data_IF_460474598642
#
_entry.id   IF_460474598642
#
_cell.length_a   1.000
_cell.length_b   1.000
_cell.length_c   1.000
_cell.angle_alpha   90.00
_cell.angle_beta   90.00
_cell.angle_gamma   90.00
#
_symmetry.space_group_name_H-M   'P 1'
#
loop_
_entity.id
_entity.type
_entity.pdbx_description
1 polymer ?
#
# COMPACT_ATOMS: atom_id res chain seq x y z
N UNK A 1 -52.02 33.83 12.66
CA UNK A 1 -50.36 33.71 12.77
C UNK A 1 -50.26 32.13 13.09
N UNK A 2 -49.56 31.37 12.09
CA UNK A 2 -49.86 29.75 12.22
C UNK A 2 -48.16 29.87 12.30
N UNK A 3 -47.81 29.06 13.16
CA UNK A 3 -46.27 28.71 13.65
C UNK A 3 -46.00 27.41 12.58
N UNK A 4 -45.28 27.20 11.51
CA UNK A 4 -45.01 25.84 10.96
C UNK A 4 -43.62 25.54 11.24
N UNK A 5 -43.36 24.22 11.80
CA UNK A 5 -42.58 23.49 12.36
C UNK A 5 -41.68 23.04 11.21
N UNK A 6 -40.57 23.25 10.97
CA UNK A 6 -40.11 22.69 9.74
C UNK A 6 -39.31 21.29 10.39
N UNK A 7 -39.28 20.41 9.84
CA UNK A 7 -39.13 18.93 9.59
C UNK A 7 -37.61 18.66 9.77
N UNK A 8 -36.73 18.54 10.78
CA UNK A 8 -35.27 17.96 10.22
C UNK A 8 -35.56 16.52 9.50
N UNK A 9 -34.86 16.54 8.02
CA UNK A 9 -34.79 15.74 6.92
C UNK A 9 -33.87 14.43 7.47
N UNK A 10 -34.02 13.10 8.10
CA UNK A 10 -32.71 12.42 8.29
C UNK A 10 -32.54 11.88 6.98
N UNK A 11 -31.51 12.24 6.88
CA UNK A 11 -30.49 11.78 5.47
C UNK A 11 -29.80 10.19 6.38
N UNK A 12 -30.87 9.41 5.80
CA UNK A 12 -30.19 7.86 6.17
C UNK A 12 -29.25 7.75 5.11
N UNK A 13 -27.80 7.70 5.38
CA UNK A 13 -27.02 7.18 4.88
C UNK A 13 -27.36 5.42 4.96
N UNK A 14 -27.67 5.04 4.12
CA UNK A 14 -27.40 3.70 3.51
C UNK A 14 -26.41 3.07 3.79
N UNK A 15 -25.75 2.52 4.54
CA UNK A 15 -24.88 1.56 5.22
C UNK A 15 -24.69 0.56 3.67
N UNK A 16 -24.05 0.74 3.26
CA UNK A 16 -23.45 -0.41 2.00
C UNK A 16 -22.99 -1.11 2.73
N UNK A 17 -23.42 -2.40 2.62
CA UNK A 17 -22.99 -3.86 2.85
C UNK A 17 -21.70 -3.63 3.03
N UNK A 18 -20.75 -4.30 3.78
CA UNK A 18 -19.45 -4.00 3.63
C UNK A 18 -18.93 -5.29 2.66
N UNK A 19 -18.43 -5.23 2.45
CA UNK A 19 -18.35 -6.80 0.82
C UNK A 19 -16.97 -7.20 2.21
N UNK A 20 -17.12 -8.74 1.60
CA UNK A 20 -17.10 -9.62 2.46
C UNK A 20 -14.92 -9.22 2.54
N UNK A 21 -14.42 -8.73 4.16
CA UNK A 21 -13.11 -8.30 4.23
C UNK A 21 -11.87 -9.38 3.64
N UNK A 22 -11.44 -9.04 2.42
CA UNK A 22 -10.00 -9.58 2.53
C UNK A 22 -9.01 -9.07 3.19
N UNK A 23 -8.85 -9.88 4.06
CA UNK A 23 -8.04 -9.59 5.41
C UNK A 23 -6.91 -10.41 4.89
N UNK A 24 -5.69 -9.34 4.25
CA UNK A 24 -4.41 -9.94 3.92
C UNK A 24 -3.51 -9.77 4.76
N UNK A 25 -3.91 -8.92 6.26
CA UNK A 25 -3.39 -9.07 7.48
C UNK A 25 -3.32 -10.52 7.86
N UNK A 26 -4.65 -10.94 8.29
CA UNK A 26 -4.48 -12.82 8.72
C UNK A 26 -3.61 -13.27 7.83
N UNK A 27 -2.94 -13.18 7.21
CA UNK A 27 -2.02 -13.83 6.44
C UNK A 27 -0.53 -13.90 6.58
N UNK A 28 -0.53 -12.69 7.54
CA UNK A 28 0.95 -11.76 7.80
C UNK A 28 1.07 -12.35 9.22
N UNK A 29 2.24 -12.86 9.45
CA UNK A 29 2.74 -12.99 10.71
C UNK A 29 2.91 -11.46 11.20
N UNK A 30 2.10 -11.03 12.16
CA UNK A 30 2.58 -9.77 13.12
C UNK A 30 3.36 -9.73 13.97
N UNK A 31 3.92 -10.78 14.38
CA UNK A 31 5.14 -11.12 15.07
C UNK A 31 4.24 -11.62 16.83
N UNK A 32 5.53 -11.73 17.59
CA UNK A 32 5.69 -11.75 18.74
C UNK A 32 5.41 -10.87 19.95
N UNK A 33 4.89 -9.55 19.14
CA UNK A 33 4.87 -8.18 20.18
C UNK A 33 5.65 -7.47 20.53
N UNK A 34 5.68 -7.13 21.51
CA UNK A 34 6.88 -6.79 22.55
C UNK A 34 7.02 -4.87 21.99
N UNK A 35 6.65 -4.68 20.88
CA UNK A 35 7.38 -3.44 20.38
C UNK A 35 6.44 -1.94 20.88
N UNK A 36 6.93 -1.21 20.13
CA UNK A 36 6.41 0.31 20.57
C UNK A 36 6.11 1.06 19.40
N UNK A 37 5.09 1.47 19.30
CA UNK A 37 4.22 1.65 18.08
C UNK A 37 4.20 3.48 18.20
N UNK A 38 4.50 4.82 17.33
CA UNK A 38 4.08 6.36 17.30
C UNK A 38 3.32 5.98 15.72
N UNK A 39 2.00 6.04 16.09
CA UNK A 39 0.87 6.35 15.27
C UNK A 39 0.75 8.00 14.78
N UNK A 40 1.58 8.66 13.86
CA UNK A 40 1.68 10.13 13.31
C UNK A 40 0.81 10.17 12.22
N UNK A 41 -0.32 11.01 12.92
CA UNK A 41 -1.70 11.21 11.92
C UNK A 41 -1.83 12.62 11.48
N UNK A 42 -1.40 13.24 9.80
CA UNK A 42 -1.72 14.27 9.12
C UNK A 42 -3.56 14.93 10.05
N UNK A 43 -2.97 16.09 10.42
CA UNK A 43 -4.13 16.74 11.16
C UNK A 43 -4.11 18.84 10.02
N UNK A 44 -3.81 18.72 9.28
CA UNK A 44 -4.13 20.09 8.35
C UNK A 44 -5.17 19.55 7.48
N UNK A 45 -5.38 21.10 7.05
CA UNK A 45 -6.57 21.59 6.50
C UNK A 45 -6.95 20.75 5.15
N UNK A 46 -5.71 20.35 4.34
CA UNK A 46 -6.08 19.94 3.18
C UNK A 46 -6.73 18.40 2.60
N UNK A 47 -6.69 17.64 4.44
CA UNK A 47 -7.57 16.53 4.83
C UNK A 47 -8.99 16.59 4.30
N UNK A 48 -9.44 17.87 4.60
CA UNK A 48 -10.62 17.93 4.18
C UNK A 48 -11.18 17.49 3.45
N UNK A 49 -10.40 18.05 1.79
CA UNK A 49 -10.60 18.05 0.51
C UNK A 49 -9.99 16.92 -0.20
N UNK A 50 -8.91 15.87 0.51
CA UNK A 50 -8.17 15.46 -0.05
C UNK A 50 -8.34 13.93 0.53
N UNK A 51 -8.64 14.12 1.81
CA UNK A 51 -9.26 12.48 2.25
C UNK A 51 -10.53 13.08 3.13
N UNK A 52 -11.66 13.29 2.37
CA UNK A 52 -13.09 13.52 2.58
C UNK A 52 -13.44 11.72 3.39
N UNK A 53 -13.04 10.72 3.24
CA UNK A 53 -13.28 9.78 3.43
C UNK A 53 -12.65 9.42 5.34
N UNK A 54 -11.59 10.03 5.36
CA UNK A 54 -10.79 9.53 6.65
C UNK A 54 -9.98 8.13 6.50
N UNK A 55 -9.75 8.31 5.54
CA UNK A 55 -8.36 7.04 5.14
C UNK A 55 -7.37 7.30 6.00
N UNK A 56 -7.07 8.14 5.76
CA UNK A 56 -5.61 8.33 7.29
C UNK A 56 -5.85 7.61 8.18
N UNK A 57 -7.26 8.10 8.90
CA UNK A 57 -7.77 7.40 9.96
C UNK A 57 -7.81 5.99 10.09
N UNK A 58 -8.50 5.30 9.02
CA UNK A 58 -8.89 3.96 8.89
C UNK A 58 -7.40 3.45 9.01
N UNK A 59 -5.99 3.76 8.57
CA UNK A 59 -4.98 3.33 8.22
C UNK A 59 -4.37 3.13 9.83
N UNK A 60 -4.39 4.67 10.51
CA UNK A 60 -3.97 4.29 11.76
C UNK A 60 -4.89 3.84 12.61
N UNK A 61 -6.09 3.68 12.90
CA UNK A 61 -7.07 2.30 13.33
C UNK A 61 -6.83 1.19 13.14
N UNK A 62 -6.10 0.89 11.40
CA UNK A 62 -5.95 -0.54 10.93
C UNK A 62 -4.98 -1.33 11.65
N UNK A 63 -4.06 -0.05 11.53
CA UNK A 63 -2.82 -0.27 12.22
C UNK A 63 -2.79 -0.72 13.94
N UNK A 64 -3.70 0.18 14.43
CA UNK A 64 -3.54 -0.40 15.84
C UNK A 64 -4.42 -1.21 16.37
N UNK A 65 -5.00 -1.83 15.48
CA UNK A 65 -6.23 -3.19 16.14
C UNK A 65 -5.27 -4.29 15.52
N UNK A 66 -4.14 -4.28 14.79
CA UNK A 66 -3.45 -5.40 14.38
C UNK A 66 -1.74 -5.78 15.51
N UNK A 67 -2.16 -4.92 15.98
CA UNK A 67 -0.83 -4.88 17.21
C UNK A 67 -1.56 -5.54 18.54
N UNK A 68 -0.41 -6.57 19.17
CA UNK A 68 -0.98 -7.50 20.15
C UNK A 68 -1.09 -6.23 21.24
N UNK A 69 -2.75 -6.54 22.31
CA UNK A 69 -3.04 -6.10 22.58
C UNK A 69 -2.79 -7.24 24.54
N UNK A 70 -2.46 -6.36 25.40
CA UNK A 70 -2.51 -6.67 26.34
C UNK A 70 -3.31 -7.57 27.02
N UNK A 71 -5.09 -7.79 26.79
CA UNK A 71 -5.87 -8.88 26.72
C UNK A 71 -5.90 -9.96 25.66
N UNK A 72 -5.14 -9.54 24.53
CA UNK A 72 -5.48 -11.15 23.66
C UNK A 72 -3.98 -11.80 23.75
N UNK A 73 -2.95 -11.03 24.42
CA UNK A 73 -1.70 -11.66 24.60
C UNK A 73 -1.68 -13.00 24.67
N UNK A 74 -1.11 -13.85 23.94
CA UNK A 74 -1.40 -15.74 24.36
C UNK A 74 0.16 -16.61 23.97
N UNK A 75 0.66 -16.84 24.83
CA UNK A 75 1.89 -18.26 24.12
C UNK A 75 2.86 -17.27 24.05
N UNK A 76 3.50 -16.66 24.73
CA UNK A 76 5.03 -15.65 25.48
C UNK A 76 4.94 -14.70 24.25
N UNK A 77 3.43 -14.59 23.62
CA UNK A 77 3.45 -12.71 23.09
C UNK A 77 3.98 -11.82 24.32
N UNK A 78 4.13 -10.97 23.70
CA UNK A 78 4.25 -9.70 24.94
C UNK A 78 3.19 -8.32 23.96
N UNK A 79 2.65 -7.73 24.82
CA UNK A 79 1.70 -6.85 24.48
C UNK A 79 2.81 -5.71 23.58
N UNK A 80 2.35 -5.02 22.76
CA UNK A 80 2.79 -3.93 22.38
C UNK A 80 2.02 -2.49 22.75
N UNK A 81 3.39 -1.75 22.31
CA UNK A 81 2.52 -0.27 23.35
C UNK A 81 2.32 0.62 21.78
N UNK A 82 1.21 1.25 22.52
CA UNK A 82 1.06 2.67 20.94
C UNK A 82 1.34 4.28 21.47
N UNK A 83 1.46 4.91 20.66
CA UNK A 83 1.38 6.50 21.51
C UNK A 83 0.81 6.54 20.05
N UNK A 84 -0.32 7.95 19.77
CA UNK A 84 -0.82 8.63 18.92
C UNK A 84 -1.26 9.97 19.02
N UNK A 85 -0.48 10.41 17.83
CA UNK A 85 0.14 11.68 17.63
C UNK A 85 -0.44 12.53 16.49
N UNK A 86 -1.08 13.70 17.06
CA UNK A 86 -1.54 14.29 15.82
C UNK A 86 -0.98 15.54 14.96
N UNK A 87 -0.07 15.63 13.62
CA UNK A 87 0.23 17.08 14.15
C UNK A 87 -0.31 18.30 12.76
N UNK A 88 0.22 19.36 12.81
CA UNK A 88 -0.33 20.25 11.99
C UNK A 88 1.02 21.02 11.74
N UNK A 89 0.64 22.68 12.08
CA UNK A 89 1.37 23.56 12.50
C UNK A 89 1.89 23.31 13.38
N UNK A 90 1.45 22.65 14.99
CA UNK A 90 1.77 21.86 15.91
C UNK A 90 1.75 20.49 15.94
N UNK A 91 2.41 19.49 16.87
CA UNK A 91 2.15 18.29 17.36
C UNK A 91 1.53 18.31 18.91
N UNK A 92 0.84 17.21 18.79
CA UNK A 92 -0.08 17.06 20.11
C UNK A 92 0.02 15.66 20.23
N UNK A 93 0.02 14.68 21.61
CA UNK A 93 -0.40 13.74 22.07
C UNK A 93 -1.26 13.43 22.62
N UNK A 94 -2.16 12.67 21.64
CA UNK A 94 -3.41 12.58 21.83
C UNK A 94 -3.55 11.42 22.85
N UNK A 95 -2.59 10.39 22.53
CA UNK A 95 -2.59 9.26 23.40
C UNK A 95 -1.41 8.68 23.83
N UNK A 96 -0.82 8.70 24.96
CA UNK A 96 0.58 8.67 25.42
C UNK A 96 0.53 7.37 25.29
N UNK A 97 2.07 6.54 25.24
CA UNK A 97 2.08 5.57 24.96
C UNK A 97 2.32 4.57 26.08
N UNK A 98 0.93 3.59 25.38
CA UNK A 98 -0.19 2.58 26.33
C UNK A 98 -0.22 1.60 25.63
N UNK A 99 -1.92 1.17 26.29
CA UNK A 99 -2.14 -0.50 25.55
C UNK A 99 -2.89 0.07 23.79
N UNK A 100 -2.80 -0.39 23.59
CA UNK A 100 -3.63 -0.62 21.77
C UNK A 100 -5.12 -0.06 21.98
N UNK A 101 -6.15 -1.08 23.08
CA UNK A 101 -7.12 -0.66 23.07
C UNK A 101 -7.81 0.40 23.73
N UNK A 102 -6.84 1.42 24.08
CA UNK A 102 -7.51 2.72 24.08
C UNK A 102 -7.36 3.48 23.21
N UNK A 103 -6.88 3.14 22.05
CA UNK A 103 -6.02 4.25 21.13
C UNK A 103 -6.79 4.77 19.87
N UNK A 104 -8.15 4.11 20.02
CA UNK A 104 -9.01 3.81 18.66
C UNK A 104 -9.64 5.58 19.01
N UNK A 105 -10.03 5.15 20.15
CA UNK A 105 -10.87 6.89 20.24
C UNK A 105 -10.27 7.83 20.12
N UNK A 106 -8.74 8.04 20.41
CA UNK A 106 -7.97 9.60 19.81
C UNK A 106 -7.64 9.54 18.60
N UNK A 107 -7.61 8.19 17.55
CA UNK A 107 -7.56 7.79 16.37
C UNK A 107 -8.66 9.01 15.67
N UNK A 108 -10.20 8.24 16.24
CA UNK A 108 -10.91 8.60 15.21
C UNK A 108 -11.32 9.99 15.28
N UNK A 109 -10.80 10.65 16.52
CA UNK A 109 -11.64 12.17 16.66
C UNK A 109 -10.80 12.58 15.93
N UNK A 110 -9.53 13.24 15.73
CA UNK A 110 -8.99 13.62 14.63
C UNK A 110 -9.21 14.41 14.05
N UNK A 111 -9.64 15.65 13.63
CA UNK A 111 -10.15 16.73 13.07
C UNK A 111 -9.11 17.47 12.10
N UNK A 112 -9.29 17.56 10.72
CA UNK A 112 -8.31 18.60 9.99
C UNK A 112 -8.82 20.46 10.66
N UNK A 113 -7.28 20.77 10.75
CA UNK A 113 -6.86 21.91 11.21
C UNK A 113 -5.74 22.10 11.31
N UNK A 114 -5.28 23.51 10.51
CA UNK A 114 -4.04 24.30 10.76
C UNK A 114 -3.11 23.88 8.80
N UNK A 115 -1.56 24.27 8.95
CA UNK A 115 -0.68 23.83 8.31
C UNK A 115 -0.36 22.84 8.40
N UNK A 116 0.65 22.10 7.39
CA UNK A 116 1.36 21.15 7.77
C UNK A 116 3.14 20.81 7.93
N UNK A 117 3.10 20.48 9.45
CA UNK A 117 4.50 20.21 9.71
C UNK A 117 4.93 18.92 10.58
N UNK A 118 5.47 17.66 9.34
CA UNK A 118 5.91 16.55 9.62
C UNK A 118 6.73 16.36 10.63
N UNK A 119 8.19 16.91 10.55
CA UNK A 119 9.15 16.56 11.81
C UNK A 119 8.67 17.19 13.17
N UNK A 120 7.39 17.96 13.79
CA UNK A 120 6.91 17.99 14.65
C UNK A 120 6.15 16.52 15.15
N UNK A 121 4.99 16.22 14.27
CA UNK A 121 4.75 14.99 14.63
C UNK A 121 5.86 13.27 15.11
N UNK A 122 6.71 13.50 14.39
CA UNK A 122 7.47 12.77 14.27
C UNK A 122 8.46 12.73 15.56
N UNK A 123 9.23 14.44 15.96
CA UNK A 123 9.51 14.83 17.50
C UNK A 123 8.77 14.20 18.25
N UNK A 124 7.42 14.76 18.47
CA UNK A 124 6.72 14.50 19.57
C UNK A 124 6.54 12.97 19.78
N UNK A 125 6.20 11.91 18.80
CA UNK A 125 6.41 10.35 18.76
C UNK A 125 7.47 9.94 19.72
N UNK A 126 8.73 10.45 18.94
CA UNK A 126 10.15 9.93 18.89
C UNK A 126 10.17 10.38 20.90
N UNK A 127 9.94 11.44 21.14
CA UNK A 127 9.86 11.95 22.81
C UNK A 127 9.07 10.78 23.57
N UNK A 128 8.25 10.97 22.99
CA UNK A 128 7.48 9.52 24.06
C UNK A 128 7.39 8.19 23.93
N UNK A 129 8.12 7.25 22.89
CA UNK A 129 8.16 6.67 22.08
C UNK A 129 9.66 6.54 23.10
N UNK A 130 10.77 7.19 23.55
CA UNK A 130 11.74 7.41 24.07
C UNK A 130 12.01 7.66 25.55
N UNK A 131 10.44 8.10 26.26
CA UNK A 131 10.60 9.11 27.68
C UNK A 131 11.53 7.97 28.41
N UNK A 132 11.85 7.87 29.85
CA UNK A 132 12.56 7.34 30.84
C UNK A 132 11.20 6.51 31.53
N UNK A 133 11.78 4.87 31.50
CA UNK A 133 10.63 4.07 31.70
C UNK A 133 10.10 3.20 30.52
N UNK A 134 10.29 3.97 29.72
CA UNK A 134 9.61 3.49 28.43
C UNK A 134 10.05 2.14 27.87
N UNK A 135 10.77 1.15 28.71
CA UNK A 135 11.65 0.09 28.19
C UNK A 135 12.76 0.32 26.75
N UNK A 136 13.49 -0.54 26.14
CA UNK A 136 14.03 -0.83 25.02
C UNK A 136 13.98 -0.14 23.47
N UNK A 137 14.49 1.01 23.00
CA UNK A 137 13.70 1.46 21.73
C UNK A 137 14.71 1.09 20.62
N UNK A 138 15.78 0.81 20.80
CA UNK A 138 16.92 0.10 19.52
C UNK A 138 15.69 -1.39 19.20
N UNK A 139 15.79 -1.40 17.64
CA UNK A 139 15.11 -2.39 17.16
C UNK A 139 13.26 -3.10 17.16
N UNK A 140 12.88 -2.16 18.40
CA UNK A 140 11.68 -2.49 18.70
C UNK A 140 10.58 -1.64 18.77
N UNK A 141 11.33 -0.70 18.12
CA UNK A 141 10.55 0.70 17.93
C UNK A 141 10.16 1.06 16.71
N UNK A 142 8.95 1.79 16.11
CA UNK A 142 8.45 2.26 14.92
C UNK A 142 7.80 3.42 14.98
N UNK A 143 7.75 4.18 14.26
CA UNK A 143 6.60 5.26 13.79
C UNK A 143 6.59 5.26 12.37
N UNK A 144 4.79 5.43 12.06
CA UNK A 144 3.93 5.35 10.84
C UNK A 144 3.27 6.64 11.26
N UNK A 145 3.66 7.31 9.65
CA UNK A 145 3.14 8.61 9.43
C UNK A 145 2.10 8.52 8.13
N UNK A 146 1.41 9.17 8.51
CA UNK A 146 0.22 9.26 7.41
C UNK A 146 -0.23 10.54 6.99
N UNK A 147 0.07 11.16 5.93
CA UNK A 147 -0.01 12.53 5.31
C UNK A 147 -0.60 12.23 3.63
N UNK A 148 -1.29 13.68 3.85
CA UNK A 148 -0.66 14.10 1.90
C UNK A 148 -0.13 14.92 1.39
N UNK A 149 0.76 15.62 2.72
CA UNK A 149 0.77 17.10 2.51
C UNK A 149 2.56 16.98 2.33
N UNK A 150 3.01 17.71 1.96
CA UNK A 150 4.63 18.54 2.17
C UNK A 150 4.57 19.31 3.10
N UNK A 151 5.88 19.32 3.95
CA UNK A 151 6.16 20.48 4.72
C UNK A 151 5.51 22.12 4.44
N UNK A 152 4.78 22.79 4.69
CA UNK A 152 4.57 23.87 4.63
C UNK A 152 4.84 24.62 5.88
N UNK A 153 5.71 26.35 5.68
CA UNK A 153 6.27 26.37 4.58
C UNK A 153 7.78 25.73 4.02
N UNK A 154 8.08 24.83 2.97
CA UNK A 154 9.21 24.09 2.98
C UNK A 154 10.13 24.38 3.44
N UNK A 155 10.49 26.08 4.41
CA UNK A 155 11.54 25.92 5.36
C UNK A 155 11.46 24.59 6.73
N UNK A 156 10.49 24.01 6.80
CA UNK A 156 10.44 23.05 7.72
C UNK A 156 11.05 21.71 6.96
N UNK A 157 11.07 21.28 6.26
CA UNK A 157 11.76 20.16 5.12
C UNK A 157 12.74 19.89 6.21
N UNK A 158 14.30 20.81 6.17
CA UNK A 158 15.12 20.56 7.23
C UNK A 158 15.01 20.04 8.31
N UNK A 159 13.84 20.10 9.30
CA UNK A 159 13.26 20.00 10.39
C UNK A 159 12.76 18.88 10.57
N UNK A 160 12.15 17.98 9.43
CA UNK A 160 11.54 16.53 9.12
C UNK A 160 12.48 15.58 9.03
N UNK A 161 13.81 16.33 8.00
CA UNK A 161 15.03 15.06 7.74
C UNK A 161 15.55 15.17 8.99
N UNK A 162 15.67 16.40 9.98
CA UNK A 162 16.51 16.11 11.51
C UNK A 162 15.47 15.19 12.45
N UNK A 163 14.88 15.09 12.44
CA UNK A 163 14.03 14.53 13.14
C UNK A 163 13.63 13.07 12.85
N UNK A 164 13.30 12.70 11.28
CA UNK A 164 13.63 11.27 11.10
C UNK A 164 15.00 10.78 11.07
N UNK A 165 16.39 11.53 11.62
CA UNK A 165 17.82 11.11 11.41
C UNK A 165 17.74 10.92 13.04
N UNK A 166 17.24 11.01 13.70
CA UNK A 166 17.41 11.49 14.91
C UNK A 166 16.15 10.14 15.66
N UNK A 167 15.27 10.19 15.48
CA UNK A 167 14.80 8.82 15.55
C UNK A 167 15.17 7.36 15.01
N UNK A 168 15.73 7.59 14.09
CA UNK A 168 16.64 6.46 12.93
C UNK A 168 18.23 6.39 14.03
N UNK A 169 18.38 7.12 14.75
CA UNK A 169 19.98 6.74 15.39
C UNK A 169 19.70 6.68 17.03
N UNK A 170 18.24 6.39 17.23
CA UNK A 170 17.99 5.89 18.43
C UNK A 170 17.23 4.65 18.08
N UNK A 171 17.23 4.19 17.16
CA UNK A 171 16.99 2.55 16.22
C UNK A 171 15.33 2.41 16.21
N UNK A 172 14.91 3.76 15.82
CA UNK A 172 13.36 3.75 15.39
C UNK A 172 13.12 3.71 14.26
N UNK A 173 12.44 2.55 13.29
CA UNK A 173 12.03 2.91 12.63
C UNK A 173 10.78 3.50 11.71
N UNK A 174 10.93 4.33 10.66
CA UNK A 174 10.19 5.06 10.01
C UNK A 174 9.40 4.83 9.16
N UNK A 175 7.72 4.65 8.90
CA UNK A 175 7.35 4.73 7.65
C UNK A 175 6.39 5.80 7.62
N UNK A 176 5.95 5.45 5.76
CA UNK A 176 5.10 6.80 5.69
C UNK A 176 4.01 6.45 4.77
N UNK A 177 2.93 6.34 4.56
CA UNK A 177 1.82 6.52 4.11
C UNK A 177 1.69 7.77 3.63
N UNK A 178 1.66 7.69 1.93
CA UNK A 178 1.55 9.22 1.75
C UNK A 178 0.08 9.21 0.85
N UNK A 179 -0.57 9.87 0.69
CA UNK A 179 -1.92 9.92 0.21
C UNK A 179 -1.59 11.30 -1.02
N UNK A 180 -1.46 10.75 -1.93
CA UNK A 180 -1.11 11.57 -3.54
C UNK A 180 -2.26 11.53 -4.03
N UNK A 181 -3.29 12.95 -3.74
CA UNK A 181 -4.44 12.67 -4.39
C UNK A 181 -4.24 14.24 -5.32
N UNK A 182 -3.24 14.81 -5.10
CA UNK A 182 -2.79 15.62 -5.81
C UNK A 182 -1.89 16.07 -6.44
N UNK A 183 -0.76 14.89 -6.82
CA UNK A 183 0.18 15.24 -7.65
C UNK A 183 1.67 15.76 -7.32
N UNK A 184 1.39 15.86 -5.76
CA UNK A 184 2.56 16.32 -5.09
C UNK A 184 3.56 15.47 -4.87
N UNK A 185 4.84 15.27 -5.30
CA UNK A 185 5.71 14.27 -4.80
C UNK A 185 6.25 14.92 -3.64
N UNK A 186 6.37 14.17 -2.88
CA UNK A 186 7.02 14.27 -1.15
C UNK A 186 8.73 14.58 -1.67
N UNK A 187 9.33 15.47 -0.88
CA UNK A 187 10.77 16.23 -0.88
C UNK A 187 11.54 15.01 -0.95
N UNK A 188 12.44 14.39 -2.22
CA UNK A 188 13.22 13.59 -2.22
C UNK A 188 14.26 12.99 -1.09
N UNK A 189 14.71 14.43 -0.42
CA UNK A 189 15.47 14.03 0.78
C UNK A 189 14.72 13.70 1.91
N UNK A 190 13.38 13.82 2.05
CA UNK A 190 12.39 12.89 3.24
C UNK A 190 12.62 12.00 2.70
N UNK A 191 12.19 11.51 1.48
CA UNK A 191 11.93 10.04 1.12
C UNK A 191 13.11 9.33 1.50
N UNK A 192 14.01 9.22 0.80
CA UNK A 192 15.40 8.70 0.83
C UNK A 192 15.54 8.53 2.59
N UNK A 193 15.85 9.48 3.71
CA UNK A 193 15.50 9.54 4.69
C UNK A 193 15.01 8.33 5.39
N UNK A 194 13.55 7.93 4.81
CA UNK A 194 12.89 7.52 5.54
C UNK A 194 12.93 6.56 5.16
N UNK A 195 13.47 5.91 4.14
CA UNK A 195 13.78 4.59 3.14
C UNK A 195 15.22 4.44 3.85
N UNK A 196 16.20 5.27 4.09
CA UNK A 196 17.12 5.28 5.12
C UNK A 196 17.39 4.40 6.21
N UNK A 197 16.01 4.72 7.21
CA UNK A 197 15.64 4.62 8.84
C UNK A 197 15.48 2.90 8.60
N UNK A 198 15.32 2.19 7.44
CA UNK A 198 15.05 0.93 6.85
C UNK A 198 13.16 0.73 7.07
N UNK A 199 12.44 1.82 7.19
CA UNK A 199 11.00 1.73 6.79
C UNK A 199 10.81 1.41 5.51
N UNK A 200 9.52 1.67 5.08
CA UNK A 200 8.74 2.08 3.79
C UNK A 200 8.11 3.66 3.71
N UNK A 201 8.56 4.13 2.16
CA UNK A 201 7.91 5.29 1.55
C UNK A 201 6.92 5.06 1.12
N UNK A 202 5.40 4.99 1.11
CA UNK A 202 5.10 4.29 0.22
C UNK A 202 3.58 5.42 -0.11
N UNK A 203 3.18 5.35 -1.51
CA UNK A 203 2.11 6.12 -2.24
C UNK A 203 0.51 5.86 -2.53
N UNK A 204 0.13 6.27 -1.39
CA UNK A 204 -1.14 6.24 -1.63
C UNK A 204 -2.34 6.61 -2.32
N UNK A 205 -3.00 5.62 -3.51
CA UNK A 205 -4.19 6.68 -4.39
C UNK A 205 -5.76 5.91 -4.07
N UNK A 206 -5.50 5.31 -3.50
CA UNK A 206 -7.22 4.68 -3.03
C UNK A 206 -7.57 4.13 -1.80
N UNK A 207 -8.55 4.10 -1.24
CA UNK A 207 -9.00 2.96 -0.33
C UNK A 207 -8.64 2.16 0.13
N UNK A 208 -8.61 0.80 -1.12
CA UNK A 208 -7.53 -0.20 -1.72
C UNK A 208 -6.68 -0.30 -1.05
N UNK A 209 -5.42 0.79 -1.38
CA UNK A 209 -4.17 1.36 -0.88
C UNK A 209 -3.54 1.18 0.46
N UNK A 210 -4.82 1.85 1.48
CA UNK A 210 -4.55 1.84 2.56
C UNK A 210 -4.22 0.63 3.60
N UNK A 211 -5.31 -0.49 2.85
CA UNK A 211 -5.35 -1.84 3.68
C UNK A 211 -3.77 -2.21 3.73
N UNK A 212 -3.58 -2.23 2.21
CA UNK A 212 -2.42 -2.57 1.47
C UNK A 212 -0.95 -2.06 1.76
N UNK A 213 -0.97 -0.77 2.44
CA UNK A 213 0.17 0.22 3.27
C UNK A 213 0.33 -0.51 4.64
N UNK A 214 -0.88 -0.80 5.50
CA UNK A 214 -0.53 -1.37 6.78
C UNK A 214 0.18 -2.91 6.79
N UNK A 215 -0.42 -3.76 5.42
CA UNK A 215 0.13 -5.19 5.47
C UNK A 215 1.96 -5.15 5.05
N UNK A 216 2.09 -4.02 4.11
CA UNK A 216 3.45 -3.26 3.42
C UNK A 216 4.74 -3.49 4.94
N UNK A 217 3.60 -2.21 5.91
CA UNK A 217 4.56 -2.20 7.02
C UNK A 217 4.81 -3.49 7.83
N UNK A 218 3.77 -4.66 7.95
CA UNK A 218 3.82 -5.43 8.69
C UNK A 218 4.90 -6.88 7.65
N UNK A 219 4.71 -6.54 6.49
CA UNK A 219 5.51 -7.31 5.86
C UNK A 219 7.12 -7.23 5.77
N UNK A 220 7.21 -5.46 5.54
CA UNK A 220 8.81 -5.20 5.90
C UNK A 220 9.12 -5.33 7.14
N UNK A 221 8.33 -5.39 8.22
CA UNK A 221 8.76 -5.65 9.64
C UNK A 221 8.40 -4.54 9.91
N UNK A 222 7.29 -4.31 11.29
CA UNK A 222 7.15 -2.81 11.32
C UNK A 222 8.62 -2.30 12.23
N UNK A 223 8.91 -3.24 12.96
CA UNK A 223 10.33 -2.28 13.62
C UNK A 223 11.41 -3.29 13.26
N UNK A 224 12.87 -2.89 13.52
CA UNK A 224 13.94 -3.43 13.19
C UNK A 224 14.39 -4.52 13.29
N UNK A 225 13.72 -5.57 14.35
CA UNK A 225 14.09 -7.23 14.69
C UNK A 225 12.60 -8.07 13.78
N UNK A 226 12.37 -7.02 12.74
CA UNK A 226 11.28 -7.85 11.94
C UNK A 226 12.34 -8.46 10.23
N UNK A 227 11.38 -9.56 9.31
CA UNK A 227 11.88 -9.72 8.54
C UNK A 227 12.98 -9.19 8.09
N UNK A 228 14.19 -9.69 7.57
CA UNK A 228 15.18 -9.35 6.55
C UNK A 228 15.34 -10.30 5.50
N UNK A 229 15.40 -9.27 4.69
CA UNK A 229 15.75 -9.86 2.96
C UNK A 229 14.95 -8.34 2.25
N UNK A 230 14.93 -9.42 0.62
CA UNK A 230 13.95 -8.64 -0.06
C UNK A 230 12.90 -7.93 0.43
N UNK A 231 12.56 -6.73 -0.18
CA UNK A 231 10.65 -5.75 0.42
C UNK A 231 10.14 -6.89 -0.82
N UNK A 232 9.46 -7.07 0.28
CA UNK A 232 7.70 -8.10 -0.68
C UNK A 232 7.11 -6.75 -1.27
N UNK A 233 6.44 -6.87 -2.65
CA UNK A 233 5.44 -5.77 -3.04
C UNK A 233 4.33 -6.18 -2.60
N UNK A 234 3.24 -5.69 -2.58
CA UNK A 234 1.65 -5.52 -2.91
C UNK A 234 1.31 -5.07 -4.11
N UNK A 235 0.21 -5.44 -4.85
CA UNK A 235 -0.20 -4.86 -6.11
C UNK A 235 -0.96 -3.54 -5.33
N UNK A 236 -1.08 -2.57 -5.99
CA UNK A 236 -1.84 -1.16 -6.28
C UNK A 236 -1.23 -0.50 -4.80
N UNK A 237 0.09 -0.46 -4.58
CA UNK A 237 0.83 0.24 -3.68
C UNK A 237 1.73 1.22 -4.59
N UNK A 238 2.34 1.90 -4.32
CA UNK A 238 3.89 2.28 -4.92
C UNK A 238 5.03 2.34 -4.09
N UNK A 239 5.98 1.71 -3.89
CA UNK A 239 7.08 2.01 -2.84
C UNK A 239 8.29 2.85 -3.30
N UNK A 240 8.52 3.70 -2.15
CA UNK A 240 9.98 3.38 -2.66
C UNK A 240 10.91 3.34 -2.50
N UNK A 241 12.31 3.21 -3.16
CA UNK A 241 13.43 2.67 -2.58
C UNK A 241 14.71 3.52 -3.34
N UNK A 242 15.89 3.38 -2.96
CA UNK A 242 16.97 3.85 -3.55
C UNK A 242 17.89 3.01 -4.01
N UNK A 243 18.60 3.07 -5.02
CA UNK A 243 19.99 2.07 -5.62
C UNK A 243 21.11 1.94 -5.12
N UNK A 244 21.03 0.51 -5.14
CA UNK A 244 23.20 0.73 -4.50
C UNK A 244 23.79 1.05 -5.24
N UNK A 245 24.93 1.61 -4.72
CA UNK A 245 26.30 1.86 -5.57
C UNK A 245 26.33 1.16 -6.83
N UNK A 246 26.38 -0.61 -6.21
CA UNK A 246 26.79 -1.66 -6.91
C UNK A 246 25.79 -2.53 -6.87
N UNK A 247 25.13 -3.01 -7.95
CA UNK A 247 24.04 -4.55 -8.05
C UNK A 247 22.99 -4.01 -8.13
N UNK A 248 21.70 -4.99 -7.84
CA UNK A 248 20.44 -4.24 -7.70
C UNK A 248 19.30 -4.19 -6.55
N UNK A 249 18.74 -3.51 -6.69
CA UNK A 249 17.75 -3.25 -5.77
C UNK A 249 16.26 -4.52 -6.22
N UNK A 250 16.49 -5.52 -4.64
CA UNK A 250 15.42 -6.79 -4.84
C UNK A 250 14.25 -6.43 -4.32
N UNK A 251 13.29 -6.51 -5.07
CA UNK A 251 11.97 -7.07 -4.69
C UNK A 251 11.15 -8.59 -4.66
N UNK A 252 10.70 -8.80 -4.09
CA UNK A 252 9.50 -10.03 -4.36
C UNK A 252 8.32 -9.60 -4.66
N UNK A 253 7.56 -10.63 -5.38
CA UNK A 253 5.86 -10.52 -5.69
C UNK A 253 5.88 -11.98 -5.91
N UNK A 254 4.72 -12.28 -5.19
CA UNK A 254 4.12 -13.66 -5.26
C UNK A 254 2.72 -14.17 -6.20
N UNK A 255 2.84 -14.16 -7.33
CA UNK A 255 2.24 -14.10 -8.87
C UNK A 255 1.26 -15.45 -8.24
N UNK A 256 -0.32 -15.04 -8.60
CA UNK A 256 -1.21 -16.58 -8.82
C UNK A 256 -1.04 -17.24 -10.51
N UNK A 257 -1.49 -18.08 -10.94
CA UNK A 257 -1.60 -18.46 -11.93
C UNK A 257 -2.82 -17.97 -12.77
N UNK A 258 -2.17 -17.61 -13.78
CA UNK A 258 -2.67 -17.04 -14.99
C UNK A 258 -2.71 -14.99 -14.21
N UNK A 259 -2.31 -14.92 -13.94
CA UNK A 259 -2.08 -13.37 -12.99
C UNK A 259 -1.52 -12.54 -14.22
N UNK A 260 -2.39 -11.91 -14.67
CA UNK A 260 -0.99 -10.31 -15.62
C UNK A 260 -0.77 -9.69 -15.00
N UNK A 261 0.36 -8.94 -15.19
CA UNK A 261 1.30 -8.03 -13.87
C UNK A 261 1.72 -6.78 -14.87
N UNK A 262 1.95 -5.26 -14.37
CA UNK A 262 2.63 -4.38 -15.20
C UNK A 262 3.64 -4.00 -13.72
N UNK A 263 4.52 -4.23 -13.77
CA UNK A 263 5.62 -3.69 -13.01
C UNK A 263 6.19 -2.08 -13.53
N UNK A 264 5.92 -1.03 -13.02
CA UNK A 264 6.33 -0.06 -13.12
C UNK A 264 7.34 0.56 -12.45
N UNK A 265 8.61 1.05 -13.00
CA UNK A 265 9.43 1.38 -12.44
C UNK A 265 9.60 3.21 -12.66
N UNK A 266 9.86 4.41 -11.97
CA UNK A 266 9.81 5.11 -12.21
C UNK A 266 11.17 6.08 -11.11
N UNK A 267 11.52 7.02 -11.79
CA UNK A 267 13.22 7.24 -11.05
C UNK A 267 12.69 8.58 -10.90
N UNK A 268 13.24 9.65 -10.22
CA UNK A 268 13.64 11.40 -10.05
C UNK A 268 14.68 11.84 -9.75
N UNK A 269 15.38 11.95 -11.51
CA UNK A 269 16.67 11.97 -11.76
C UNK A 269 17.27 12.03 -12.55
N UNK A 270 16.76 11.46 -13.89
CA UNK A 270 16.69 11.29 -15.37
C UNK A 270 17.98 10.05 -15.53
N UNK A 271 18.02 9.53 -14.56
CA UNK A 271 18.68 7.83 -14.50
C UNK A 271 18.43 6.92 -15.34
N UNK A 272 19.02 6.09 -16.42
CA UNK A 272 18.20 5.21 -16.83
C UNK A 272 18.59 4.02 -16.11
N UNK A 273 17.02 3.70 -15.48
CA UNK A 273 17.22 1.97 -14.69
C UNK A 273 16.49 1.55 -15.79
N UNK A 274 16.94 -0.20 -15.60
CA UNK A 274 16.78 -1.25 -16.18
C UNK A 274 15.62 -2.37 -14.52
N UNK A 275 14.74 -2.56 -15.45
CA UNK A 275 13.68 -3.28 -14.78
C UNK A 275 13.94 -5.18 -15.30
N UNK A 276 14.14 -6.07 -14.09
CA UNK A 276 13.90 -7.35 -14.75
C UNK A 276 13.52 -8.31 -14.09
N UNK A 277 12.28 -8.59 -14.31
CA UNK A 277 11.26 -9.90 -13.49
C UNK A 277 12.13 -11.19 -13.51
N UNK A 278 12.69 -11.59 -13.02
CA UNK A 278 12.97 -12.95 -12.71
C UNK A 278 12.54 -14.12 -12.04
N UNK A 279 12.42 -15.43 -12.17
CA UNK A 279 11.48 -16.78 -11.48
C UNK A 279 12.55 -16.60 -10.15
N UNK A 280 11.97 -16.50 -9.12
CA UNK A 280 12.81 -16.54 -7.97
C UNK A 280 13.48 -17.95 -7.22
N UNK A 281 12.52 -18.75 -8.41
CA UNK A 281 13.35 -20.54 -7.99
C UNK A 281 14.66 -21.15 -9.17
N UNK A 282 14.34 -20.29 -9.90
CA UNK A 282 15.23 -21.22 -11.41
C UNK A 282 16.15 -19.70 -11.82
N UNK A 283 16.12 -18.58 -11.50
CA UNK A 283 16.86 -17.68 -11.61
C UNK A 283 16.33 -17.15 -13.12
N UNK A 284 15.76 -17.81 -13.61
CA UNK A 284 15.40 -17.30 -15.37
C UNK A 284 14.65 -15.77 -15.03
N UNK A 285 15.34 -15.08 -16.75
CA UNK A 285 14.83 -13.73 -16.85
C UNK A 285 13.73 -13.70 -17.44
N UNK A 286 12.21 -13.03 -17.35
CA UNK A 286 10.77 -13.71 -17.25
C UNK A 286 10.74 -12.21 -18.35
N UNK A 287 11.11 -11.33 -18.05
CA UNK A 287 10.83 -10.14 -18.94
C UNK A 287 12.11 -9.25 -18.33
N UNK A 288 12.10 -7.96 -18.92
CA UNK A 288 12.56 -6.79 -18.59
C UNK A 288 12.23 -5.50 -19.66
N UNK A 289 12.89 -4.09 -18.56
CA UNK A 289 12.18 -2.94 -19.21
C UNK A 289 13.50 -2.02 -18.69
N UNK A 290 13.68 -0.78 -19.87
CA UNK A 290 14.23 -0.06 -19.23
C UNK A 290 13.59 1.58 -19.45
N UNK A 291 13.62 1.92 -18.64
CA UNK A 291 13.33 3.74 -18.39
C UNK A 291 13.30 4.43 -19.67
N UNK A 292 12.51 4.99 -20.47
CA UNK A 292 12.62 5.27 -21.64
C UNK A 292 12.54 7.29 -21.68
N UNK A 293 12.42 8.03 -22.64
CA UNK A 293 12.23 9.60 -22.24
C UNK A 293 11.12 9.62 -21.00
N UNK A 294 9.86 9.37 -20.74
CA UNK A 294 9.04 9.58 -19.78
C UNK A 294 10.17 9.07 -18.15
N UNK A 295 11.04 8.62 -18.16
CA UNK A 295 11.75 8.44 -16.84
C UNK A 295 10.85 7.00 -16.16
N UNK A 296 10.05 6.15 -16.96
CA UNK A 296 9.30 5.06 -16.54
C UNK A 296 9.81 4.13 -17.13
N UNK A 297 10.29 2.79 -16.51
CA UNK A 297 9.84 1.17 -17.17
C UNK A 297 8.62 0.77 -16.67
N UNK A 298 7.98 0.02 -17.71
CA UNK A 298 7.45 -0.92 -17.41
C UNK A 298 7.51 -2.42 -18.17
N UNK A 299 7.69 -3.58 -17.11
CA UNK A 299 7.44 -5.29 -17.36
C UNK A 299 6.35 -5.67 -16.87
N UNK A 300 5.99 -6.10 -18.52
CA UNK A 300 4.85 -6.72 -18.36
C UNK A 300 4.89 -8.31 -18.55
N UNK A 301 4.01 -9.25 -17.73
CA UNK A 301 4.05 -10.39 -17.87
C UNK A 301 2.89 -11.04 -17.01
N UNK A 302 2.44 -12.32 -17.88
CA UNK A 302 1.63 -13.19 -17.25
C UNK A 302 2.09 -14.93 -17.00
N UNK A 303 1.89 -14.84 -15.55
CA UNK A 303 2.30 -15.86 -14.61
C UNK A 303 1.39 -17.05 -15.28
N UNK A 304 2.13 -18.56 -16.00
CA UNK A 304 1.48 -19.61 -16.13
C UNK A 304 1.35 -20.33 -15.27
N UNK A 305 1.89 -20.04 -13.79
CA UNK A 305 1.71 -20.86 -12.55
C UNK A 305 1.97 -19.88 -11.32
N UNK A 306 1.21 -20.27 -10.43
CA UNK A 306 1.69 -19.24 -8.80
C UNK A 306 3.25 -19.86 -8.98
N UNK A 307 3.84 -18.66 -8.65
CA UNK A 307 5.49 -18.19 -8.65
C UNK A 307 5.59 -17.54 -7.40
N UNK A 308 6.90 -17.16 -7.79
CA UNK A 308 7.11 -16.30 -6.79
C UNK A 308 8.09 -15.53 -7.79
N UNK A 309 8.12 -14.21 -7.93
CA UNK A 309 9.19 -13.33 -8.87
C UNK A 309 9.76 -12.40 -8.45
N UNK A 310 11.48 -12.30 -8.64
CA UNK A 310 12.15 -11.54 -8.05
C UNK A 310 12.23 -10.30 -8.91
N UNK A 311 12.20 -9.13 -8.44
CA UNK A 311 11.96 -7.97 -9.21
C UNK A 311 13.41 -7.12 -9.51
N UNK A 312 14.29 -7.13 -10.11
CA UNK A 312 15.73 -6.24 -10.10
C UNK A 312 15.73 -4.97 -10.52
N UNK A 313 15.94 -4.20 -9.96
CA UNK A 313 15.90 -2.72 -10.47
C UNK A 313 17.58 -2.85 -10.45
N UNK A 314 18.21 -2.07 -11.67
CA UNK A 314 19.23 -1.74 -11.31
C UNK A 314 19.60 -0.39 -12.66
N UNK A 315 20.94 0.26 -12.21
CA UNK A 315 21.36 1.62 -13.15
C UNK A 315 22.33 1.45 -13.14
N UNK A 316 22.93 2.56 -14.42
CA UNK A 316 24.52 2.64 -14.65
C UNK A 316 24.87 3.40 -13.82
N UNK A 317 25.95 3.73 -12.96
CA UNK A 317 25.91 5.71 -12.69
C UNK A 317 25.11 6.20 -11.72
N UNK A 318 24.59 5.33 -10.79
CA UNK A 318 23.29 5.63 -9.89
C UNK A 318 24.50 5.81 -8.29
N UNK A 319 24.16 6.86 -7.73
CA UNK A 319 24.57 6.92 -6.48
C UNK A 319 23.03 6.45 -5.23
N UNK A 320 24.03 6.03 -3.71
CA UNK A 320 22.78 5.70 -3.02
C UNK A 320 21.81 6.56 -2.47
N UNK A 321 21.64 7.81 -3.08
CA UNK A 321 20.82 9.02 -2.81
C UNK A 321 19.61 8.58 -4.11
N UNK A 322 19.90 8.52 -5.36
CA UNK A 322 18.97 8.35 -6.35
C UNK A 322 17.85 7.09 -5.58
N UNK A 323 16.46 7.88 -5.42
CA UNK A 323 15.27 7.59 -5.13
C UNK A 323 14.58 7.01 -6.91
N UNK A 324 13.98 5.65 -6.60
CA UNK A 324 12.68 5.28 -7.48
C UNK A 324 11.83 4.96 -6.67
N UNK A 325 10.86 4.23 -7.39
CA UNK A 325 9.74 4.15 -6.80
C UNK A 325 9.06 2.86 -8.19
N UNK A 326 8.77 1.51 -7.06
CA UNK A 326 8.29 0.65 -8.17
C UNK A 326 6.78 0.46 -7.50
N UNK A 327 6.18 0.22 -8.42
CA UNK A 327 4.55 -0.67 -8.23
C UNK A 327 4.49 -1.78 -9.24
N UNK A 328 3.32 -2.28 -8.48
CA UNK A 328 2.62 -3.54 -8.61
C UNK A 328 1.37 -3.29 -9.67
N UNK A 329 0.90 -3.42 -10.70
CA UNK A 329 -0.57 -3.60 -10.67
C UNK A 329 -0.36 -5.01 -11.61
N UNK A 330 -1.84 -5.69 -11.12
CA UNK A 330 -2.34 -7.19 -10.69
C UNK A 330 -3.38 -6.76 -11.50
N UNK A 331 -3.99 -8.17 -12.54
CA UNK A 331 -5.47 -8.74 -12.88
C UNK A 331 -5.89 -9.15 -11.79
N UNK A 332 -5.02 -9.94 -10.88
CA UNK A 332 -5.87 -10.76 -9.87
C UNK A 332 -6.21 -9.67 -8.85
N UNK A 333 -7.44 -9.38 -8.21
CA UNK A 333 -7.95 -8.65 -6.84
C UNK A 333 -7.45 -9.81 -5.97
N UNK A 334 -6.53 -9.29 -5.21
CA UNK A 334 -5.92 -9.81 -4.06
C UNK A 334 -6.83 -10.42 -3.01
N UNK A 335 -8.28 -9.71 -3.14
CA UNK A 335 -9.10 -9.82 -2.41
C UNK A 335 -10.61 -10.03 -2.76
N UNK A 336 -10.61 -11.60 -4.33
CA UNK A 336 -11.12 -12.19 -4.69
C UNK A 336 -10.90 -13.34 -4.28
N UNK A 337 -11.47 -14.01 -3.37
CA UNK A 337 -11.00 -15.76 -2.41
C UNK A 337 -11.58 -16.67 -3.72
N UNK A 338 -12.90 -16.08 -5.17
CA UNK A 338 -13.63 -16.94 -5.84
C UNK A 338 -12.89 -17.67 -6.58
N UNK A 339 -11.48 -18.35 -6.73
CA UNK A 339 -10.85 -19.41 -7.17
C UNK A 339 -12.31 -20.65 -7.45
N UNK A 340 -13.11 -20.30 -7.80
CA UNK A 340 -14.08 -21.85 -8.67
C UNK A 340 -13.45 -21.04 -9.82
N UNK A 341 -12.53 -21.85 -10.70
CA UNK A 341 -12.58 -22.23 -12.06
C UNK A 341 -14.02 -22.15 -12.21
N UNK A 342 -14.21 -20.83 -13.32
CA UNK A 342 -15.69 -20.97 -14.75
C UNK A 342 -15.74 -22.34 -15.24
N UNK A 343 -15.82 -23.37 -14.88
CA UNK A 343 -16.17 -24.43 -15.84
C UNK A 343 -15.98 -23.90 -17.02
N UNK A 344 -15.28 -24.43 -18.04
CA UNK A 344 -15.68 -24.22 -19.45
C UNK A 344 -16.79 -25.02 -19.39
N UNK A 345 -17.50 -24.19 -20.22
CA UNK A 345 -18.52 -24.63 -20.88
C UNK A 345 -18.42 -25.67 -21.78
N UNK A 346 -18.53 -27.44 -21.06
CA UNK A 346 -18.68 -28.50 -22.20
C UNK A 346 -20.15 -28.32 -23.18
N UNK A 347 -19.58 -28.35 -24.19
CA UNK A 347 -20.89 -28.24 -25.28
C UNK A 347 -21.02 -29.80 -25.03
N UNK A 348 -22.22 -29.94 -24.45
CA UNK A 348 -23.24 -31.64 -24.40
C UNK A 348 -23.45 -31.59 -25.98
N UNK A 349 -22.72 -32.58 -26.20
CA UNK A 349 -22.93 -32.68 -28.04
C UNK A 349 -24.59 -33.04 -28.35
N UNK A 350 -25.32 -31.87 -28.98
CA UNK A 350 -26.94 -32.28 -29.32
C UNK A 350 -27.14 -33.75 -29.46
N UNK A 351 -28.31 -35.09 -29.21
CA UNK A 351 -27.92 -35.74 -29.35
C UNK A 351 -28.93 -35.74 -31.08
N UNK A 352 -27.79 -36.51 -32.14
CA UNK A 352 -28.35 -36.20 -33.76
C UNK A 352 -29.87 -36.22 -33.85
N UNK A 353 -30.80 -35.14 -34.27
CA UNK A 353 -31.84 -35.81 -34.98
C UNK A 353 -31.71 -36.65 -35.82
N UNK A 354 -32.90 -37.49 -36.05
CA UNK A 354 -33.06 -39.04 -37.26
C UNK A 354 -32.79 -38.56 -38.60
N UNK A 355 -32.59 -39.09 -39.38
CA UNK A 355 -32.07 -39.19 -40.76
C UNK A 355 -33.57 -38.63 -41.60
N UNK A 356 -33.45 -37.82 -41.83
CA UNK A 356 -34.77 -37.51 -43.25
C UNK A 356 -34.97 -38.08 -44.34
N UNK A 357 -35.74 -39.08 -44.51
CA UNK A 357 -36.30 -39.97 -45.52
C UNK A 357 -35.90 -38.88 -46.56
N UNK A 358 -35.75 -39.74 -47.42
CA UNK A 358 -36.02 -38.91 -48.84
C UNK A 358 -37.04 -38.82 -49.63
N UNK A 359 -38.24 -38.02 -49.67
CA UNK A 359 -38.90 -37.64 -50.14
C UNK A 359 -38.34 -36.89 -52.20
N UNK A 360 -38.94 -38.41 -53.29
CA UNK A 360 -39.15 -38.21 -54.42
C UNK A 360 -39.88 -37.11 -54.63
N UNK A 361 -39.90 -35.82 -55.44
CA UNK A 361 -40.65 -35.34 -56.52
C UNK A 361 -39.40 -34.37 -57.55
N UNK A 362 -39.91 -34.81 -58.43
CA UNK A 362 -40.45 -34.51 -59.99
C UNK A 362 -39.99 -33.36 -60.34
N UNK A 363 -39.20 -33.25 -61.55
CA UNK A 363 -38.68 -32.47 -62.25
C UNK A 363 -39.75 -31.82 -63.54
N UNK A 364 -40.18 -30.20 -63.22
CA UNK A 364 -40.77 -29.74 -64.44
C UNK A 364 -39.80 -27.98 -64.37
N UNK A 365 -39.13 -27.78 -65.54
CA UNK A 365 -39.74 -27.77 -66.80
C UNK A 365 -39.35 -26.23 -67.04
N UNK A 366 -39.20 -25.64 -67.99
CA UNK A 366 -39.39 -24.31 -68.59
C UNK A 366 -38.29 -23.43 -67.99
N UNK A 367 -37.09 -22.85 -68.66
CA UNK A 367 -37.29 -21.81 -69.62
C UNK A 367 -36.84 -20.60 -69.78
N UNK A 368 -36.08 -19.61 -70.26
CA UNK A 368 -35.80 -18.41 -70.65
C UNK A 368 -36.40 -16.90 -70.29
N UNK A 369 -35.35 -16.05 -69.64
CA UNK A 369 -35.15 -15.39 -71.01
C UNK A 369 -34.07 -14.57 -70.36
N UNK A 370 -33.41 -13.89 -71.19
CA UNK A 370 -32.17 -12.79 -71.49
C UNK A 370 -33.24 -11.34 -70.98
N UNK A 371 -31.76 -10.11 -70.70
CA UNK A 371 -31.85 -9.18 -70.87
C UNK A 371 -32.17 -8.06 -69.65
N UNK A 372 -31.41 -7.11 -68.99
CA UNK A 372 -30.11 -6.18 -70.03
C UNK A 372 -29.13 -5.71 -68.65
#
# INVERSE_FOLDING_TARGET
MAWAVLSAAQSKHLRRADPPTCDILEQIDTGSGGRKVGIVIDASNSMEYNDPENLRLEAAHRLNIELVRASTAVGGQSPDLVSVVQFNDSADLLYPLGDPSGASASILGIVPKGGTFIGRGVQTATDDLTKPGSGLTAGRTAIVVLTDGVDDPSSRVGTTISEIRRASDLGIRISFGFLSVDATDQDPDIVSTVVASGGTFSILSDPDSIRRFVAQVFLKGLTATGLAGPTRLLPGITVAATLPQTGASTFLYAARAGEALNVSVRVTGGLSLRVVLRDARTDVDLASAVTGDASIAVAQYTAPSAMDITILVTATGASTQDIFYVAVESSVNLCDTSTTPTPTPTLTPTPGSPPLTPTTSYRHGGSSTHCK
#
